data_IF_900332568045
#
_entry.id   IF_900332568045
#
_cell.length_a   1.000
_cell.length_b   1.000
_cell.length_c   1.000
_cell.angle_alpha   90.00
_cell.angle_beta   90.00
_cell.angle_gamma   90.00
#
_symmetry.space_group_name_H-M   'P 1'
#
loop_
_entity.id
_entity.type
_entity.pdbx_description
1 polymer ?
#
# COMPACT_ATOMS: atom_id res chain seq x y z
N UNK A 1 5.99 25.39 -14.49
CA UNK A 1 5.52 24.15 -15.16
C UNK A 1 4.72 24.49 -16.43
N UNK A 2 5.01 24.32 -17.34
CA UNK A 2 3.78 24.39 -18.44
C UNK A 2 2.36 23.48 -18.18
N UNK A 3 1.38 23.90 -18.35
CA UNK A 3 0.09 23.67 -18.00
C UNK A 3 -0.16 22.41 -18.63
N UNK A 4 0.30 22.18 -19.86
CA UNK A 4 -0.04 20.66 -20.38
C UNK A 4 0.81 19.88 -19.67
N UNK A 5 1.93 19.44 -19.09
CA UNK A 5 2.74 18.63 -18.43
C UNK A 5 1.95 18.49 -17.31
N UNK A 6 1.78 19.56 -16.20
CA UNK A 6 0.96 19.19 -15.31
C UNK A 6 -0.02 18.40 -15.27
N UNK A 7 -1.09 18.70 -16.06
CA UNK A 7 -1.95 18.13 -15.99
C UNK A 7 -2.18 16.03 -16.33
N UNK A 8 -0.57 16.09 -17.53
CA UNK A 8 -0.06 14.78 -17.98
C UNK A 8 -0.17 14.35 -16.39
N UNK A 9 0.91 14.79 -15.69
CA UNK A 9 1.67 13.77 -14.43
C UNK A 9 0.32 13.51 -13.29
N UNK A 10 -0.62 14.61 -13.26
CA UNK A 10 -2.48 14.62 -12.61
C UNK A 10 -2.61 13.17 -13.11
N UNK A 11 -2.89 13.03 -14.47
CA UNK A 11 -3.80 11.70 -15.19
C UNK A 11 -3.04 10.77 -14.85
N UNK A 12 -1.62 10.36 -14.54
CA UNK A 12 -0.88 9.55 -14.38
C UNK A 12 -1.12 9.34 -13.12
N UNK A 13 -1.05 9.97 -12.07
CA UNK A 13 -0.88 10.18 -10.88
C UNK A 13 -2.59 9.48 -10.29
N UNK A 14 -3.27 10.06 -10.69
CA UNK A 14 -4.50 9.32 -10.54
C UNK A 14 -4.73 8.00 -10.76
N UNK A 15 -4.37 7.39 -12.22
CA UNK A 15 -4.57 6.29 -12.93
C UNK A 15 -3.41 5.17 -11.63
N UNK A 16 -2.28 5.41 -11.60
CA UNK A 16 -1.83 4.35 -11.01
C UNK A 16 -2.09 4.23 -9.22
N UNK A 17 -2.41 5.13 -8.90
CA UNK A 17 -2.92 5.34 -7.15
C UNK A 17 -4.05 4.42 -7.13
N UNK A 18 -5.00 4.61 -8.11
CA UNK A 18 -5.96 3.91 -8.00
C UNK A 18 -5.69 2.59 -8.26
N UNK A 19 -5.09 1.96 -9.47
CA UNK A 19 -4.43 0.77 -9.31
C UNK A 19 -3.69 0.09 -8.50
N UNK A 20 -3.38 1.17 -7.47
CA UNK A 20 -2.07 0.55 -6.56
C UNK A 20 -3.15 -0.21 -5.60
N UNK A 21 -3.93 1.13 -5.28
CA UNK A 21 -4.78 0.71 -4.13
C UNK A 21 -5.97 -0.21 -4.11
N UNK A 22 -6.52 -0.66 -5.39
CA UNK A 22 -6.78 -1.98 -5.81
C UNK A 22 -6.14 -3.18 -5.01
N UNK A 23 -5.03 -2.97 -6.05
CA UNK A 23 -3.69 -4.25 -5.33
C UNK A 23 -3.53 -4.28 -3.98
N UNK A 24 -3.40 -3.44 -3.78
CA UNK A 24 -3.02 -3.30 -2.32
C UNK A 24 -4.04 -4.11 -1.41
N UNK A 25 -5.34 -3.53 -1.41
CA UNK A 25 -6.36 -4.21 -0.49
C UNK A 25 -7.07 -5.03 -1.10
N UNK A 26 -6.34 -5.83 -2.73
CA UNK A 26 -6.84 -7.04 -2.61
C UNK A 26 -6.28 -8.52 -1.76
N UNK A 27 -4.47 -7.71 -2.00
CA UNK A 27 -3.72 -8.27 -0.77
C UNK A 27 -3.84 -8.43 0.22
N UNK A 28 -4.40 -7.21 0.96
CA UNK A 28 -4.31 -7.20 2.37
C UNK A 28 -5.66 -8.30 2.73
N UNK A 29 -6.41 -8.14 2.01
CA UNK A 29 -7.82 -8.87 2.27
C UNK A 29 -7.68 -10.37 1.78
N UNK A 30 -7.04 -10.61 0.39
CA UNK A 30 -6.99 -12.08 0.40
C UNK A 30 -5.65 -13.07 -0.05
N UNK A 31 -4.67 -12.13 -0.05
CA UNK A 31 -3.27 -12.37 -0.30
C UNK A 31 -2.20 -12.05 0.65
N UNK A 32 -2.03 -12.11 2.03
CA UNK A 32 -1.45 -11.36 3.14
C UNK A 32 0.00 -11.48 2.96
N UNK A 33 0.14 -13.24 2.44
CA UNK A 33 1.47 -13.59 2.44
C UNK A 33 2.35 -12.99 1.49
N UNK A 34 1.64 -12.01 0.33
CA UNK A 34 2.01 -11.15 -0.32
C UNK A 34 2.22 -9.82 -0.61
N UNK A 35 1.58 -8.69 0.78
CA UNK A 35 1.43 -7.97 0.72
C UNK A 35 3.47 -7.38 1.25
N UNK A 36 3.68 -7.94 1.68
CA UNK A 36 5.38 -7.61 1.86
C UNK A 36 5.61 -6.88 0.82
N UNK A 37 5.14 -7.47 -0.84
CA UNK A 37 5.84 -6.99 -2.30
C UNK A 37 5.50 -5.39 -2.53
N UNK A 38 4.45 -5.04 -1.61
CA UNK A 38 3.94 -4.10 -1.72
C UNK A 38 4.91 -2.44 -0.94
N UNK A 39 5.77 -3.04 -0.16
CA UNK A 39 6.51 -2.45 0.83
C UNK A 39 7.92 -2.26 0.16
N UNK A 40 8.30 -0.91 0.27
CA UNK A 40 9.90 -0.76 0.12
C UNK A 40 10.74 -1.56 1.79
N UNK A 41 11.79 -1.94 1.21
CA UNK A 41 12.75 -2.19 2.09
C UNK A 41 12.71 -1.48 3.45
N UNK A 42 13.04 -0.43 3.29
CA UNK A 42 12.58 0.66 4.55
C UNK A 42 11.42 0.92 5.03
N UNK A 43 10.42 0.71 4.37
CA UNK A 43 8.92 1.16 4.82
C UNK A 43 9.03 1.10 6.34
N UNK A 44 7.85 1.87 6.51
CA UNK A 44 7.50 2.15 8.04
C UNK A 44 5.84 2.22 8.11
N UNK A 45 5.37 1.42 8.83
CA UNK A 45 3.86 1.58 9.19
C UNK A 45 3.00 2.05 10.37
N UNK A 46 2.50 2.99 10.69
CA UNK A 46 2.22 3.40 11.91
C UNK A 46 0.12 2.71 11.55
N UNK A 47 0.37 2.05 12.76
CA UNK A 47 -1.48 1.85 12.90
C UNK A 47 -1.92 1.82 14.09
N UNK A 48 -2.79 3.10 14.16
CA UNK A 48 -3.65 3.36 15.27
C UNK A 48 -2.18 3.52 16.17
N UNK A 49 -1.35 4.29 16.48
CA UNK A 49 -0.48 4.76 16.91
C UNK A 49 0.63 3.64 17.19
N UNK A 50 0.80 2.61 16.85
CA UNK A 50 1.66 1.53 16.92
C UNK A 50 2.56 1.84 16.03
N UNK A 51 3.81 1.86 15.93
CA UNK A 51 4.59 1.79 14.97
C UNK A 51 5.10 0.32 14.62
N UNK A 52 5.63 0.44 13.42
CA UNK A 52 5.87 -1.12 12.98
C UNK A 52 7.19 -0.53 11.80
N UNK A 53 8.21 -1.11 12.12
CA UNK A 53 9.47 -0.70 11.39
C UNK A 53 9.89 -2.28 9.88
N UNK A 54 10.12 -1.46 9.01
CA UNK A 54 10.68 -2.50 8.06
C UNK A 54 9.61 -4.03 7.67
N UNK A 55 10.11 -4.21 6.00
CA UNK A 55 9.36 -5.03 5.79
C UNK A 55 9.01 -6.07 5.94
N UNK A 56 9.65 -6.93 6.75
CA UNK A 56 9.55 -8.30 7.37
C UNK A 56 8.77 -8.07 9.02
N UNK A 57 8.79 -6.93 9.30
CA UNK A 57 7.79 -6.75 10.50
C UNK A 57 6.57 -6.33 10.12
N UNK A 58 6.32 -5.70 9.86
CA UNK A 58 5.13 -5.32 8.70
C UNK A 58 3.90 -6.46 8.04
N UNK A 59 5.24 -7.65 7.07
CA UNK A 59 5.19 -8.62 6.61
C UNK A 59 3.87 -9.79 8.09
N UNK A 60 4.79 -9.63 9.24
CA UNK A 60 4.43 -10.21 10.09
C UNK A 60 3.00 -9.34 10.88
N UNK A 61 3.07 -8.54 10.77
CA UNK A 61 1.86 -7.71 11.71
C UNK A 61 0.56 -7.86 10.49
N UNK A 62 0.81 -7.89 9.29
CA UNK A 62 -0.57 -8.31 8.15
C UNK A 62 -0.78 -9.86 8.47
N UNK A 63 -0.11 -10.56 8.43
CA UNK A 63 -0.37 -12.12 8.86
C UNK A 63 -0.94 -12.33 10.41
N UNK A 64 -0.50 -11.22 11.78
CA UNK A 64 -1.49 -11.41 12.90
C UNK A 64 -2.55 -10.41 12.97
N UNK A 65 -2.80 -9.87 12.13
CA UNK A 65 -4.20 -9.70 12.24
C UNK A 65 -5.01 -10.43 11.54
N UNK A 66 -6.49 -10.02 12.07
CA UNK A 66 -7.74 -10.74 11.85
C UNK A 66 -8.41 -10.69 10.06
N UNK A 67 -8.46 -11.71 9.78
CA UNK A 67 -9.29 -11.24 8.52
C UNK A 67 -9.61 -10.02 8.06
N UNK A 68 -9.75 -9.23 7.15
CA UNK A 68 -10.52 -8.03 6.79
C UNK A 68 -11.23 -8.21 5.51
N UNK A 69 -12.29 -7.02 5.01
CA UNK A 69 -13.09 -6.62 4.11
C UNK A 69 -12.59 -5.33 3.83
N UNK A 70 -12.71 -4.54 2.63
CA UNK A 70 -11.90 -3.42 2.19
C UNK A 70 -13.27 -3.36 0.95
N UNK A 71 -14.07 -2.18 1.13
CA UNK A 71 -15.27 -2.27 -0.07
C UNK A 71 -14.84 -0.57 -0.80
#
# INVERSE_FOLDING_TARGET
MSTSKMAAEDEIACKEAERLTERYYNAVDRVRNKVNFLYVDSATLLWNGNLVEGIDNIARFWESIPATEHS
#
